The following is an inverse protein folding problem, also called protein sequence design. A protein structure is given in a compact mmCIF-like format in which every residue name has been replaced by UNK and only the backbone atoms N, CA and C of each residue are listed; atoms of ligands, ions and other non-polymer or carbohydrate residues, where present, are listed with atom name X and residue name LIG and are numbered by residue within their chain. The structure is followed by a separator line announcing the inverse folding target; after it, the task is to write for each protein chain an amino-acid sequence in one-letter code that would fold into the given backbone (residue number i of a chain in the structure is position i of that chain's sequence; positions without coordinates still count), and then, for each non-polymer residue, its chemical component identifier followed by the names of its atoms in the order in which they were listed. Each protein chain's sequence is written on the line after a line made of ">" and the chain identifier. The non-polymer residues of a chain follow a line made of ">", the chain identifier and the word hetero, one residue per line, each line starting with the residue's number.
data_IF_350569330366
#
_entry.id   IF_350569330366
#
_cell.length_a   1.000
_cell.length_b   1.000
_cell.length_c   1.000
_cell.angle_alpha   90.00
_cell.angle_beta   90.00
_cell.angle_gamma   90.00
#
_symmetry.space_group_name_H-M   'P 1'
#
loop_
_entity.id
_entity.type
_entity.pdbx_description
1 polymer ?
#
# COMPACT_ATOMS: atom_id res chain seq x y z
N UNK A 1 18.57 -14.10 3.91
CA UNK A 1 17.44 -13.05 5.65
C UNK A 1 18.02 -11.78 5.47
N UNK A 2 17.63 -11.00 5.46
CA UNK A 2 17.45 -9.52 5.04
C UNK A 2 18.19 -9.19 6.55
N UNK A 3 19.03 -8.17 6.86
CA UNK A 3 19.27 -7.02 8.19
C UNK A 3 18.84 -6.26 7.86
N UNK A 4 17.42 -6.34 9.18
CA UNK A 4 16.81 -4.79 9.72
C UNK A 4 15.73 -5.37 10.69
N UNK A 5 15.34 -4.06 10.99
CA UNK A 5 14.27 -3.78 12.42
C UNK A 5 13.03 -4.47 12.17
N UNK A 6 12.79 -5.75 12.64
CA UNK A 6 11.60 -6.24 12.09
C UNK A 6 10.33 -5.42 12.93
N UNK A 7 10.36 -5.05 13.77
CA UNK A 7 9.21 -4.08 14.35
C UNK A 7 8.94 -3.17 13.46
N UNK A 8 10.18 -1.79 12.79
CA UNK A 8 9.80 -1.45 12.07
C UNK A 8 9.49 -1.62 10.39
N UNK A 9 9.73 -2.84 9.89
CA UNK A 9 9.20 -3.09 8.57
C UNK A 9 7.44 -3.36 9.02
N UNK A 10 7.49 -4.36 10.00
CA UNK A 10 6.15 -4.89 10.31
C UNK A 10 5.38 -3.34 10.01
N UNK A 11 5.78 -2.33 10.93
CA UNK A 11 4.71 -0.81 11.03
C UNK A 11 4.56 -0.18 9.46
N UNK A 12 5.53 -0.78 8.56
CA UNK A 12 5.52 -0.73 6.84
C UNK A 12 4.64 -0.74 6.02
N UNK A 13 4.70 -2.42 6.70
CA UNK A 13 3.81 -3.76 6.10
C UNK A 13 2.52 -3.19 6.37
N UNK A 14 2.30 -3.17 7.64
CA UNK A 14 0.23 -2.87 7.90
C UNK A 14 0.21 -1.20 7.81
N UNK A 15 1.08 -0.34 7.62
CA UNK A 15 0.36 0.92 7.06
C UNK A 15 -0.17 0.54 5.47
N UNK A 16 0.48 -0.23 4.92
CA UNK A 16 0.38 -0.31 3.31
C UNK A 16 -0.74 -1.23 3.24
N UNK A 17 -1.00 -2.27 4.07
CA UNK A 17 -2.21 -3.46 4.15
C UNK A 17 -3.07 -2.41 4.34
N UNK A 18 -3.51 -1.77 5.49
CA UNK A 18 -4.56 -0.98 6.11
C UNK A 18 -5.36 0.14 5.50
N UNK A 19 -3.75 0.86 4.30
CA UNK A 19 -4.93 1.67 3.48
C UNK A 19 -5.02 0.71 2.62
N UNK A 20 -4.82 -0.11 1.65
CA UNK A 20 -5.51 -1.03 0.78
C UNK A 20 -6.58 -1.74 1.42
N UNK A 21 -6.68 -2.25 2.66
CA UNK A 21 -8.22 -2.50 2.99
C UNK A 21 -9.36 -1.51 3.01
N UNK A 22 -8.70 -0.12 3.73
CA UNK A 22 -9.38 1.08 3.64
C UNK A 22 -10.06 1.59 2.22
N UNK A 23 -9.16 0.87 1.35
CA UNK A 23 -9.39 1.23 -0.25
C UNK A 23 -10.37 0.89 -0.96
N UNK A 24 -10.24 -0.74 -0.57
CA UNK A 24 -11.16 -2.02 -0.75
C UNK A 24 -12.45 -1.74 -0.25
N UNK A 25 -12.75 -1.57 1.28
CA UNK A 25 -14.29 -1.38 2.01
C UNK A 25 -14.72 -0.53 1.66
N UNK A 26 -14.15 1.32 1.23
CA UNK A 26 -14.93 2.17 0.44
C UNK A 26 -15.38 2.14 -1.07
N UNK A 27 -14.44 1.39 -1.77
CA UNK A 27 -14.78 1.38 -2.97
C UNK A 27 -16.02 -0.38 -3.42
N UNK A 28 -16.03 -1.04 -2.29
CA UNK A 28 -17.14 -2.15 -2.56
C UNK A 28 -18.42 -1.42 -1.96
N UNK A 29 -18.45 -0.63 -1.07
CA UNK A 29 -19.46 0.43 -0.58
C UNK A 29 -20.51 0.93 -1.63
N UNK A 30 -19.74 1.67 -2.60
CA UNK A 30 -20.03 2.20 -3.92
C UNK A 30 -20.48 1.21 -4.58
N UNK A 31 -20.15 0.20 -4.81
CA UNK A 31 -20.26 -0.84 -5.62
C UNK A 31 -21.65 -1.25 -5.55
N UNK A 32 -22.11 -1.56 -4.05
CA UNK A 32 -23.14 -2.10 -3.97
C UNK A 32 -24.45 -1.24 -3.41
N UNK A 33 -24.04 -0.16 -3.47
CA UNK A 33 -24.95 1.22 -3.39
C UNK A 33 -25.65 1.45 -4.94
N UNK A 34 -24.96 0.82 -6.25
CA UNK A 34 -25.26 1.35 -7.20
C UNK A 34 -25.93 0.37 -8.30
N UNK A 35 -25.97 -1.09 -7.32
CA UNK A 35 -26.96 -2.29 -8.03
C UNK A 35 -28.83 -2.16 -7.53
N UNK A 36 -29.19 -1.53 -7.39
CA UNK A 36 -30.42 -1.00 -6.91
C UNK A 36 -31.73 -1.54 -8.50
N UNK A 37 -30.78 -2.13 -9.21
CA UNK A 37 -31.69 -2.98 -10.38
C UNK A 37 -31.12 -4.16 -10.64
N UNK A 38 -31.16 -5.12 -9.25
CA UNK A 38 -30.32 -7.07 -10.07
C UNK A 38 -31.65 -7.69 -10.71
N UNK A 39 -32.21 -7.34 -11.61
CA UNK A 39 -32.72 -8.55 -12.52
C UNK A 39 -31.28 -9.56 -13.16
N UNK A 40 -30.80 -10.87 -12.18
CA UNK A 40 -30.69 -11.83 -12.95
C UNK A 40 -29.68 -11.96 -13.88
N UNK A 41 -28.85 -11.63 -13.43
CA UNK A 41 -27.08 -12.35 -13.86
C UNK A 41 -26.07 -12.50 -12.69
N UNK A 42 -25.66 -13.19 -12.65
CA UNK A 42 -24.14 -13.09 -11.53
C UNK A 42 -22.90 -13.08 -12.14
N UNK A 43 -22.95 -11.99 -13.29
CA UNK A 43 -21.72 -11.77 -13.91
C UNK A 43 -20.62 -11.01 -12.79
N UNK A 44 -19.54 -11.69 -12.20
CA UNK A 44 -18.56 -11.41 -11.17
C UNK A 44 -18.80 -10.21 -10.31
N UNK A 45 -19.12 -10.70 -9.12
CA UNK A 45 -19.21 -10.29 -7.94
C UNK A 45 -17.58 -9.87 -8.15
N UNK A 46 -17.45 -7.98 -7.33
CA UNK A 46 -16.04 -7.89 -7.11
C UNK A 46 -15.53 -8.25 -6.00
N UNK A 47 -14.22 -9.15 -6.28
CA UNK A 47 -13.71 -9.77 -5.01
C UNK A 47 -12.63 -8.42 -4.52
N UNK A 48 -13.19 -8.17 -3.47
CA UNK A 48 -11.72 -7.49 -2.75
C UNK A 48 -10.54 -8.32 -2.30
N UNK A 49 -8.76 -8.49 -3.04
CA UNK A 49 -7.97 -9.08 -2.81
C UNK A 49 -6.68 -7.87 -2.97
N UNK A 50 -6.01 -8.39 -2.00
CA UNK A 50 -4.27 -7.71 -1.37
C UNK A 50 -3.96 -9.08 -1.72
N UNK A 51 -2.71 -9.02 -2.77
CA UNK A 51 -1.97 -9.72 -3.22
C UNK A 51 -0.48 -9.05 -2.73
N UNK A 52 0.32 -9.92 -1.94
CA UNK A 52 1.37 -9.93 -1.28
C UNK A 52 2.59 -11.03 -2.79
N UNK A 53 3.33 -10.02 -3.33
CA UNK A 53 4.44 -10.99 -3.84
C UNK A 53 6.03 -10.28 -3.71
N UNK A 54 7.00 -11.47 -2.91
CA UNK A 54 8.64 -11.13 -2.66
C UNK A 54 9.45 -11.33 -3.46
N UNK A 55 10.00 -10.71 -4.11
CA UNK A 55 11.08 -11.31 -5.17
C UNK A 55 12.75 -10.49 -4.59
N UNK A 56 13.86 -11.68 -4.98
CA UNK A 56 14.51 -11.30 -4.69
C UNK A 56 15.64 -10.40 -6.02
N UNK A 57 15.94 -9.35 -6.27
CA UNK A 57 16.23 -8.66 -7.44
C UNK A 57 17.39 -9.00 -7.80
N UNK A 58 18.33 -8.93 -7.24
CA UNK A 58 20.02 -9.25 -7.09
C UNK A 58 21.03 -9.79 -6.24
N UNK A 59 21.54 -10.57 -5.79
CA UNK A 59 22.17 -10.59 -4.82
C UNK A 59 22.23 -9.62 -3.06
N UNK A 60 22.16 -8.54 -3.73
CA UNK A 60 22.17 -7.26 -2.69
C UNK A 60 20.43 -6.77 -2.60
N UNK A 61 19.45 -6.63 -3.29
CA UNK A 61 18.09 -6.21 -2.67
C UNK A 61 17.09 -6.65 -3.29
N UNK A 62 16.23 -6.98 -2.13
CA UNK A 62 14.74 -7.87 -1.90
C UNK A 62 13.26 -6.62 -2.56
N UNK A 63 12.62 -7.12 -2.87
CA UNK A 63 11.91 -6.65 -3.12
C UNK A 63 10.39 -6.86 -3.01
N UNK A 64 9.25 -6.55 -2.36
CA UNK A 64 8.10 -6.13 -1.39
C UNK A 64 6.94 -5.83 -2.58
N UNK A 65 6.26 -6.03 -3.42
CA UNK A 65 4.85 -5.98 -3.80
C UNK A 65 3.60 -6.36 -3.16
N UNK A 66 2.78 -5.19 -2.98
CA UNK A 66 1.76 -4.92 -1.99
C UNK A 66 0.85 -4.64 -3.40
N UNK A 67 -0.19 -5.60 -3.29
CA UNK A 67 -1.19 -4.95 -4.36
C UNK A 67 -2.61 -5.17 -4.10
N UNK A 68 -3.48 -4.39 -4.53
CA UNK A 68 -4.22 -4.12 -4.29
C UNK A 68 -5.49 -4.27 -5.48
N UNK A 69 -6.81 -4.84 -5.76
CA UNK A 69 -7.43 -4.85 -7.11
C UNK A 69 -8.70 -3.46 -6.70
N UNK A 70 -8.33 -2.39 -5.90
CA UNK A 70 -9.42 -1.29 -5.67
C UNK A 70 -9.35 -0.34 -6.87
N UNK A 71 -9.66 0.81 -6.15
CA UNK A 71 -10.05 1.78 -6.93
C UNK A 71 -8.70 2.74 -7.70
N UNK A 72 -8.17 2.61 -7.19
CA UNK A 72 -6.42 3.23 -7.54
C UNK A 72 -6.69 4.56 -6.98
N UNK A 73 -5.58 5.42 -7.63
CA UNK A 73 -5.37 6.62 -7.12
C UNK A 73 -4.92 7.21 -8.39
N UNK A 74 -5.36 8.42 -8.33
CA UNK A 74 -5.54 9.32 -9.16
C UNK A 74 -3.68 9.96 -9.29
N UNK A 75 -3.63 10.51 -10.36
CA UNK A 75 -2.47 10.75 -10.86
C UNK A 75 -1.80 12.42 -10.07
N UNK A 76 -3.03 12.78 -10.18
CA UNK A 76 -3.16 14.60 -9.21
C UNK A 76 -2.44 14.30 -7.63
N UNK A 77 -2.89 13.45 -6.88
CA UNK A 77 -2.29 13.56 -5.31
C UNK A 77 -1.30 11.84 -5.32
N UNK A 78 -1.19 11.53 -6.07
CA UNK A 78 0.38 10.47 -5.92
C UNK A 78 1.58 11.11 -5.43
N UNK A 79 1.61 12.51 -5.77
CA UNK A 79 2.68 13.14 -5.50
C UNK A 79 2.30 13.62 -4.17
N UNK A 80 1.58 13.38 -3.42
CA UNK A 80 1.56 13.36 -1.92
C UNK A 80 1.10 12.47 -0.89
N UNK A 81 1.31 11.23 -1.71
CA UNK A 81 1.31 10.15 -0.71
C UNK A 81 1.72 9.99 0.26
N UNK A 82 3.19 10.50 0.59
CA UNK A 82 3.78 10.71 1.30
C UNK A 82 4.13 11.84 2.44
N UNK A 83 3.09 12.52 2.09
CA UNK A 83 3.32 14.13 2.84
C UNK A 83 2.98 13.61 4.25
N UNK A 84 3.31 13.88 5.25
CA UNK A 84 2.39 14.09 6.88
C UNK A 84 1.15 14.76 6.60
N UNK A 85 0.37 14.25 7.41
CA UNK A 85 -1.01 14.33 7.11
C UNK A 85 -2.09 14.11 5.92
N UNK A 86 -1.11 14.07 4.90
CA UNK A 86 -2.19 13.72 3.73
C UNK A 86 -3.15 12.61 3.70
N UNK A 87 -4.60 12.99 3.53
CA UNK A 87 -5.45 11.66 3.45
C UNK A 87 -6.70 12.46 2.32
N UNK A 88 -7.15 11.32 1.87
CA UNK A 88 -8.10 11.55 0.61
C UNK A 88 -9.36 11.10 2.20
N UNK A 89 -9.04 10.24 2.72
CA UNK A 89 -10.37 9.74 3.93
C UNK A 89 -11.20 10.94 4.58
N UNK A 90 -12.02 10.42 4.91
CA UNK A 90 -13.46 11.20 6.12
C UNK A 90 -12.69 11.62 6.99
N UNK A 91 -12.91 13.18 7.10
CA UNK A 91 -12.48 13.83 9.23
C UNK A 91 -12.22 12.65 10.12
N UNK A 92 -11.28 12.29 10.90
CA UNK A 92 -11.92 11.15 11.41
C UNK A 92 -11.29 9.83 11.40
N UNK A 93 -11.33 9.41 10.14
CA UNK A 93 -11.28 8.20 9.36
C UNK A 93 -9.72 7.67 9.09
N UNK A 94 -9.04 8.74 9.30
CA UNK A 94 -7.27 8.37 9.20
C UNK A 94 -6.87 9.64 9.43
N UNK A 95 -4.92 9.66 10.43
CA UNK A 95 -4.02 10.68 10.60
C UNK A 95 -3.20 11.05 9.25
N UNK A 96 -3.19 10.25 8.18
CA UNK A 96 -2.38 10.73 7.01
C UNK A 96 -0.85 10.35 7.41
N UNK A 97 -0.67 9.95 8.32
CA UNK A 97 1.02 9.41 8.70
C UNK A 97 1.37 8.31 8.44
N UNK A 98 0.12 7.24 8.20
CA UNK A 98 0.78 5.74 7.75
C UNK A 98 1.84 5.69 6.54
N UNK A 99 1.70 6.43 5.76
CA UNK A 99 2.87 6.24 4.44
C UNK A 99 4.08 7.31 4.54
N UNK A 100 3.45 7.92 5.28
CA UNK A 100 4.81 9.33 5.50
C UNK A 100 5.87 8.58 6.88
N UNK A 101 5.03 8.15 7.59
CA UNK A 101 5.93 7.25 8.29
C UNK A 101 6.72 5.87 7.83
N UNK A 102 6.06 4.99 6.91
CA UNK A 102 6.25 4.34 6.09
C UNK A 102 7.41 4.19 5.15
N UNK A 103 7.09 5.73 4.63
CA UNK A 103 8.40 5.80 3.67
C UNK A 103 9.89 6.47 4.60
N UNK A 104 9.78 7.28 5.90
CA UNK A 104 10.86 7.54 6.57
C UNK A 104 11.97 6.08 6.90
N UNK A 105 10.63 4.88 7.66
CA UNK A 105 11.37 3.87 7.48
C UNK A 105 12.18 3.38 6.96
N UNK A 106 11.63 3.20 5.63
CA UNK A 106 12.30 2.15 4.54
C UNK A 106 13.40 3.38 3.83
N UNK A 107 13.30 4.55 4.00
CA UNK A 107 14.20 5.28 3.77
C UNK A 107 15.62 5.12 4.50
N UNK A 108 15.33 4.74 6.04
CA UNK A 108 16.53 4.92 7.16
C UNK A 108 17.15 3.37 6.87
N UNK A 109 16.51 2.28 6.59
CA UNK A 109 16.89 1.24 5.84
C UNK A 109 17.74 1.14 4.60
N UNK A 110 17.84 2.20 4.20
CA UNK A 110 18.56 2.41 2.84
C UNK A 110 17.50 1.79 1.27
N UNK A 111 16.26 1.64 1.63
CA UNK A 111 15.51 1.63 0.86
C UNK A 111 14.98 2.12 0.20
N UNK A 112 13.77 2.15 -1.18
CA UNK A 112 12.88 2.66 -1.76
C UNK A 112 11.83 2.56 -1.53
N UNK A 113 10.71 3.18 -1.37
CA UNK A 113 9.06 2.39 -2.17
C UNK A 113 8.39 3.74 -2.84
N UNK A 114 7.58 3.13 -3.76
CA UNK A 114 7.19 3.40 -5.12
C UNK A 114 5.53 3.19 -5.24
N UNK A 115 5.10 3.92 -6.02
CA UNK A 115 3.56 3.40 -6.01
C UNK A 115 3.44 3.44 -7.34
N UNK A 116 2.29 2.21 -8.20
CA UNK A 116 2.09 2.56 -9.05
C UNK A 116 0.48 1.85 -9.23
N UNK A 117 0.13 3.04 -9.86
CA UNK A 117 -1.79 2.86 -9.57
C UNK A 117 -2.22 4.15 -10.95
N UNK A 118 -3.43 3.26 -11.49
CA UNK A 118 -4.28 4.12 -11.97
C UNK A 118 -5.36 3.89 -11.66
N UNK A 119 -6.33 4.80 -12.09
CA UNK A 119 -8.14 4.82 -11.60
C UNK A 119 -8.79 3.59 -12.32
N UNK A 120 -9.14 2.98 -11.42
CA UNK A 120 -10.07 1.93 -11.59
C UNK A 120 -8.98 0.17 -11.76
N UNK A 121 -7.87 0.63 -11.94
CA UNK A 121 -6.98 -0.57 -12.32
C UNK A 121 -6.44 -1.12 -10.64
N UNK A 122 -6.62 -0.70 -9.69
CA UNK A 122 -6.09 -1.11 -8.38
C UNK A 122 -4.54 0.00 -7.91
N UNK A 123 -3.60 -0.48 -6.93
CA UNK A 123 -2.58 0.45 -6.33
C UNK A 123 -1.88 -0.82 -6.19
N UNK A 124 -0.39 -0.40 -6.41
CA UNK A 124 0.69 -1.50 -6.06
C UNK A 124 1.72 -0.36 -5.67
N UNK A 125 1.96 -0.64 -4.25
CA UNK A 125 3.36 -0.36 -3.23
C UNK A 125 3.83 -1.17 -3.70
N UNK A 126 5.41 -0.79 -3.89
CA UNK A 126 6.80 -1.22 -4.20
C UNK A 126 7.42 -0.87 -3.44
N UNK A 127 8.03 -1.85 -2.55
CA UNK A 127 8.78 -1.70 -1.41
C UNK A 127 10.45 -2.65 -1.73
N UNK A 128 12.11 -1.80 -1.83
CA UNK A 128 12.89 -2.38 -2.05
C UNK A 128 13.56 -2.20 -0.97
N UNK A 129 14.22 -3.21 -0.53
CA UNK A 129 15.54 -3.25 0.42
C UNK A 129 16.59 -3.91 0.53
N UNK A 130 18.11 -3.24 1.07
CA UNK A 130 18.90 -3.86 0.96
C UNK A 130 18.94 -5.39 1.72
N UNK A 131 19.53 -6.34 1.39
CA UNK A 131 19.37 -7.79 1.60
C UNK A 131 20.82 -7.17 3.20
N UNK A 132 21.53 -6.87 3.00
CA UNK A 132 22.87 -6.20 4.06
C UNK A 132 22.89 -5.20 4.21
N UNK A 133 21.57 -4.56 4.90
CA UNK A 133 21.35 -3.40 5.14
C UNK A 133 22.13 -3.35 6.73
N UNK A 134 22.39 -1.99 7.11
CA UNK A 134 22.85 -1.81 8.32
C UNK A 134 21.12 -1.48 9.26
N UNK A 135 21.22 -2.31 10.79
CA UNK A 135 20.57 -2.39 11.16
C UNK A 135 20.23 -0.86 11.62
N UNK A 136 19.10 0.29 11.85
CA UNK A 136 18.98 1.23 12.19
C UNK A 136 19.21 1.38 13.90
N UNK A 137 19.75 1.92 14.74
CA UNK A 137 19.67 1.81 15.92
C UNK A 137 20.59 1.43 16.57
N UNK A 138 21.72 0.66 16.07
CA UNK A 138 22.74 -0.03 16.88
C UNK A 138 24.10 0.68 17.28
N UNK A 139 24.21 1.95 17.05
CA UNK A 139 25.57 2.77 17.33
C UNK A 139 25.21 3.67 18.26
#
# INVERSE_FOLDING_TARGET
>A
MIHCCPAQLNQVFLNIINNAIDALEDYTQTIQSSSSLMTFQPLGLFQPRITLQTQQLNIDQIQVRIRDNGPGIPLEVQSKLFDPFFTTKAVGKGSGLGLSVAYQIIERHHGTIRVASAAGQGTTFIVTLPIQGTTPGTD
#
